data_IF_753785520852
#
_entry.id   IF_753785520852
#
_cell.length_a   1.000
_cell.length_b   1.000
_cell.length_c   1.000
_cell.angle_alpha   90.00
_cell.angle_beta   90.00
_cell.angle_gamma   90.00
#
_symmetry.space_group_name_H-M   'P 1'
#
loop_
_entity.id
_entity.type
_entity.pdbx_description
1 polymer ?
#
# COMPACT_ATOMS: atom_id res chain seq x y z
N UNK A 1 1.29 -52.96 36.38
CA UNK A 1 1.67 -52.00 36.74
C UNK A 1 0.76 -51.07 35.40
N UNK A 2 0.19 -50.35 35.96
CA UNK A 2 -1.08 -49.94 34.35
C UNK A 2 -0.58 -48.68 34.20
N UNK A 3 0.48 -48.13 32.69
CA UNK A 3 0.90 -46.85 32.70
C UNK A 3 -0.48 -46.05 32.30
N UNK A 4 -0.50 -44.94 32.79
CA UNK A 4 -1.86 -43.84 32.42
C UNK A 4 -1.28 -42.90 31.43
N UNK A 5 -1.65 -43.16 30.43
CA UNK A 5 -1.42 -42.55 29.23
C UNK A 5 -2.24 -41.45 29.57
N UNK A 6 -1.53 -39.88 29.64
CA UNK A 6 -2.13 -38.22 29.40
C UNK A 6 -2.33 -38.44 28.26
N UNK A 7 -3.60 -38.31 28.34
CA UNK A 7 -4.19 -37.57 26.54
C UNK A 7 -4.36 -36.20 26.59
N UNK A 8 -3.38 -35.93 25.45
CA UNK A 8 -3.16 -34.22 25.26
C UNK A 8 -4.67 -33.71 24.76
N UNK A 9 -5.14 -32.57 25.59
CA UNK A 9 -6.51 -31.95 25.36
C UNK A 9 -6.49 -31.68 24.20
N UNK A 10 -7.36 -32.42 23.32
CA UNK A 10 -8.00 -32.19 22.21
C UNK A 10 -8.45 -30.85 21.64
N UNK A 11 -7.69 -29.79 21.14
CA UNK A 11 -8.03 -28.81 20.89
C UNK A 11 -9.19 -28.36 19.80
N UNK A 12 -10.66 -28.54 20.30
CA UNK A 12 -11.67 -28.62 19.56
C UNK A 12 -11.19 -27.22 18.56
N UNK A 13 -11.50 -27.63 17.20
CA UNK A 13 -11.10 -26.34 16.20
C UNK A 13 -12.85 -25.12 16.71
N UNK A 14 -12.70 -24.17 16.33
CA UNK A 14 -13.75 -23.11 16.20
C UNK A 14 -14.27 -23.13 15.23
N UNK A 15 -15.46 -23.81 15.04
CA UNK A 15 -16.06 -24.05 13.49
C UNK A 15 -17.36 -24.81 13.19
N UNK A 16 -18.51 -24.80 12.86
CA UNK A 16 -19.30 -25.86 12.66
C UNK A 16 -18.32 -27.17 11.99
N UNK A 17 -19.33 -28.43 11.53
CA UNK A 17 -18.51 -30.06 11.31
C UNK A 17 -17.62 -29.85 9.55
N UNK A 18 -17.42 -27.97 8.83
CA UNK A 18 -16.77 -28.21 7.81
C UNK A 18 -15.62 -27.01 8.20
N UNK A 19 -15.29 -26.55 9.57
CA UNK A 19 -14.23 -25.71 9.61
C UNK A 19 -14.49 -24.25 9.22
N UNK A 20 -16.02 -23.89 9.24
CA UNK A 20 -16.02 -22.66 8.43
C UNK A 20 -16.91 -21.88 9.73
N UNK A 21 -16.11 -20.42 9.74
CA UNK A 21 -16.46 -19.49 11.19
C UNK A 21 -17.51 -18.77 10.22
N UNK A 22 -19.11 -18.89 10.39
CA UNK A 22 -20.27 -17.88 10.91
C UNK A 22 -20.24 -17.13 11.10
N UNK A 23 -19.57 -16.05 11.12
CA UNK A 23 -19.86 -14.68 11.52
C UNK A 23 -20.82 -13.71 10.76
N UNK A 24 -22.35 -13.96 11.92
CA UNK A 24 -23.30 -12.95 11.49
C UNK A 24 -22.63 -11.34 11.90
N UNK A 25 -21.94 -10.92 11.12
CA UNK A 25 -21.68 -9.43 11.18
C UNK A 25 -22.49 -8.22 11.13
N UNK A 26 -23.54 -7.47 11.85
CA UNK A 26 -24.33 -6.75 11.30
C UNK A 26 -23.43 -5.83 10.36
N UNK A 27 -23.93 -6.00 9.19
CA UNK A 27 -23.17 -4.66 7.93
C UNK A 27 -24.22 -3.48 7.88
N UNK A 28 -23.95 -2.66 7.82
CA UNK A 28 -25.05 -1.29 7.20
C UNK A 28 -25.46 -1.82 5.83
N UNK A 29 -26.36 -1.84 5.19
CA UNK A 29 -26.86 -2.04 3.92
C UNK A 29 -26.38 -1.54 2.74
N UNK A 30 -25.74 -1.24 1.90
CA UNK A 30 -24.99 -0.07 0.94
C UNK A 30 -25.99 0.74 0.70
N UNK A 31 -27.35 0.67 0.97
CA UNK A 31 -27.95 1.65 0.33
C UNK A 31 -28.33 2.80 1.67
N UNK A 32 -27.99 1.91 2.93
CA UNK A 32 -27.93 2.97 4.12
C UNK A 32 -26.68 4.05 4.15
N UNK A 33 -25.63 3.58 3.53
CA UNK A 33 -24.37 4.46 3.33
C UNK A 33 -24.06 5.29 2.28
N UNK A 34 -25.19 5.04 1.20
CA UNK A 34 -25.20 5.95 0.17
C UNK A 34 -26.67 7.35 0.33
N UNK A 35 -27.67 6.59 1.25
CA UNK A 35 -28.61 7.13 1.87
C UNK A 35 -28.25 8.57 2.62
N UNK A 36 -27.31 8.58 3.70
CA UNK A 36 -26.90 9.39 3.95
C UNK A 36 -25.75 10.59 3.49
N UNK A 37 -25.64 10.20 2.39
CA UNK A 37 -24.83 11.19 1.49
C UNK A 37 -25.45 11.83 0.48
N UNK A 38 -26.99 11.37 0.04
CA UNK A 38 -28.03 12.17 -0.45
C UNK A 38 -28.77 12.53 0.57
N UNK A 39 -29.54 13.86 0.80
CA UNK A 39 -30.61 14.33 2.16
C UNK A 39 -31.57 13.93 2.40
N UNK A 40 -31.74 12.29 2.01
CA UNK A 40 -33.37 11.71 2.07
C UNK A 40 -33.59 11.80 3.47
N UNK A 41 -34.37 12.64 4.28
CA UNK A 41 -34.87 12.92 5.41
C UNK A 41 -36.27 12.02 5.04
N UNK A 42 -36.19 10.87 6.06
CA UNK A 42 -37.50 9.96 6.15
C UNK A 42 -37.43 8.66 6.93
N UNK A 43 -36.13 8.35 6.17
CA UNK A 43 -36.33 6.83 6.50
C UNK A 43 -35.98 6.32 8.62
N UNK A 44 -36.63 5.56 8.67
CA UNK A 44 -36.59 5.14 10.12
C UNK A 44 -35.32 4.62 10.78
N UNK A 45 -34.31 5.37 11.20
CA UNK A 45 -33.00 4.92 11.80
C UNK A 45 -33.45 3.39 12.71
N UNK A 46 -33.75 2.33 12.62
CA UNK A 46 -33.15 0.96 13.40
C UNK A 46 -33.35 0.16 12.52
N UNK A 47 -31.85 0.17 12.50
CA UNK A 47 -31.38 -1.43 12.85
C UNK A 47 -29.56 -0.43 12.38
N UNK A 48 -29.24 0.59 13.46
CA UNK A 48 -27.47 0.59 13.41
C UNK A 48 -26.97 -0.53 13.97
N UNK A 49 -26.32 -1.03 12.68
CA UNK A 49 -25.32 -1.70 12.86
C UNK A 49 -24.24 -0.97 12.68
N UNK A 50 -24.14 -0.18 14.10
CA UNK A 50 -22.73 1.02 14.01
C UNK A 50 -21.28 0.42 13.27
N UNK A 51 -21.16 0.98 12.49
CA UNK A 51 -19.24 0.36 12.20
C UNK A 51 -18.66 -0.02 13.02
N UNK A 52 -18.35 0.58 14.15
CA UNK A 52 -17.77 0.25 15.64
C UNK A 52 -17.92 -1.23 16.34
N UNK A 53 -19.18 -1.93 15.99
CA UNK A 53 -19.40 -2.95 16.55
C UNK A 53 -19.03 -3.63 15.76
N UNK A 54 -18.37 -3.31 14.24
CA UNK A 54 -18.12 -4.41 13.17
C UNK A 54 -16.51 -4.86 13.14
N UNK A 55 -16.11 -3.34 13.99
CA UNK A 55 -14.46 -3.58 13.76
C UNK A 55 -13.86 -3.85 15.28
N UNK A 56 -14.57 -3.45 16.06
CA UNK A 56 -14.29 -3.87 17.62
C UNK A 56 -14.65 -5.45 17.62
N UNK A 57 -15.34 -6.08 17.19
CA UNK A 57 -16.06 -7.69 17.28
C UNK A 57 -15.49 -8.35 16.65
N UNK A 58 -15.69 -8.42 14.89
CA UNK A 58 -15.37 -8.65 13.51
C UNK A 58 -13.48 -8.35 13.65
N UNK A 59 -12.94 -7.90 13.48
CA UNK A 59 -11.46 -8.22 13.44
C UNK A 59 -11.04 -8.64 14.38
N UNK A 60 -11.20 -8.88 15.90
CA UNK A 60 -10.66 -9.60 16.12
C UNK A 60 -10.80 -11.31 16.25
N UNK A 61 -11.96 -11.44 16.06
CA UNK A 61 -12.52 -12.47 15.61
C UNK A 61 -12.02 -13.09 14.56
N UNK A 62 -11.96 -12.71 13.62
CA UNK A 62 -11.45 -12.86 12.04
C UNK A 62 -10.17 -13.04 11.95
N UNK A 63 -9.23 -12.49 12.76
CA UNK A 63 -7.86 -12.55 13.19
C UNK A 63 -7.63 -13.83 13.98
N UNK A 64 -8.50 -14.02 15.11
CA UNK A 64 -8.32 -15.02 15.97
C UNK A 64 -8.80 -16.34 15.42
N UNK A 65 -10.03 -16.81 14.38
CA UNK A 65 -10.21 -17.63 13.38
C UNK A 65 -9.11 -17.89 12.56
N UNK A 66 -8.69 -17.02 11.85
CA UNK A 66 -7.91 -17.40 10.97
C UNK A 66 -6.38 -18.01 11.77
N UNK A 67 -5.91 -17.50 12.56
CA UNK A 67 -4.49 -17.81 13.35
C UNK A 67 -4.61 -19.08 14.30
N UNK A 68 -6.10 -19.39 14.70
CA UNK A 68 -6.16 -20.23 15.71
C UNK A 68 -6.17 -19.87 17.24
N UNK A 69 -5.36 -18.80 17.46
CA UNK A 69 -5.41 -18.03 18.74
C UNK A 69 -6.29 -17.55 19.01
N UNK A 70 -7.74 -18.31 19.77
CA UNK A 70 -9.09 -17.63 20.37
C UNK A 70 -8.51 -17.11 21.38
N UNK A 71 -8.00 -18.22 22.10
CA UNK A 71 -7.97 -17.86 23.91
C UNK A 71 -6.95 -16.82 24.23
N UNK A 72 -5.59 -16.48 23.71
CA UNK A 72 -4.88 -15.41 23.69
C UNK A 72 -5.52 -13.79 22.81
N UNK A 73 -6.18 -14.08 21.73
CA UNK A 73 -7.03 -12.47 20.92
C UNK A 73 -8.33 -12.13 21.89
N UNK A 74 -8.96 -13.32 22.90
CA UNK A 74 -9.99 -13.13 23.68
C UNK A 74 -9.20 -12.24 24.92
N UNK A 75 -8.60 -12.67 25.30
CA UNK A 75 -7.61 -11.29 26.47
C UNK A 75 -7.27 -10.13 26.20
N UNK A 76 -6.71 -10.16 24.69
CA UNK A 76 -6.28 -8.78 24.09
C UNK A 76 -7.34 -7.69 24.28
N UNK A 77 -7.14 -6.36 24.68
CA UNK A 77 -8.11 -5.61 24.75
C UNK A 77 -8.67 -5.36 23.25
N UNK A 78 -10.29 -4.98 22.79
CA UNK A 78 -10.61 -4.93 21.95
C UNK A 78 -10.25 -4.06 21.46
N UNK A 79 -10.40 -3.60 20.40
CA UNK A 79 -9.94 -2.24 19.60
C UNK A 79 -10.56 -1.57 20.38
N UNK A 80 -10.12 -0.27 21.14
CA UNK A 80 -11.22 0.40 21.76
C UNK A 80 -11.94 1.42 20.68
N UNK A 81 -12.96 1.52 20.91
CA UNK A 81 -14.13 2.38 19.97
C UNK A 81 -14.70 2.81 21.14
N UNK A 82 -14.12 4.51 20.53
CA UNK A 82 -14.63 5.54 21.40
C UNK A 82 -16.39 6.10 20.69
N UNK A 83 -16.98 5.78 21.13
CA UNK A 83 -18.85 6.37 20.89
C UNK A 83 -18.52 7.83 20.73
N UNK A 84 -19.24 8.24 19.37
CA UNK A 84 -18.78 9.69 18.38
C UNK A 84 -19.83 10.32 18.94
N UNK A 85 -20.25 10.57 19.72
CA UNK A 85 -21.42 12.15 19.73
C UNK A 85 -20.26 13.58 19.39
N UNK A 86 -19.20 13.47 18.99
CA UNK A 86 -18.51 14.62 19.36
C UNK A 86 -17.28 15.18 18.17
N UNK A 87 -17.15 14.10 17.27
CA UNK A 87 -15.81 14.23 15.93
C UNK A 87 -14.77 13.56 16.32
N UNK A 88 -14.85 12.63 14.93
CA UNK A 88 -13.85 12.25 14.22
C UNK A 88 -13.11 11.46 15.01
N UNK A 89 -12.13 10.28 14.99
CA UNK A 89 -11.14 9.29 15.03
C UNK A 89 -10.03 10.39 14.04
N UNK A 90 -8.86 10.70 14.93
CA UNK A 90 -7.48 11.38 14.20
C UNK A 90 -7.21 10.00 13.58
N UNK A 91 -7.45 10.41 11.79
CA UNK A 91 -7.04 9.13 11.04
C UNK A 91 -5.80 8.44 11.13
N UNK A 92 -5.19 8.97 12.22
CA UNK A 92 -3.91 8.77 12.53
C UNK A 92 -3.94 7.37 13.45
N UNK A 93 -4.81 7.01 14.26
CA UNK A 93 -4.87 6.14 15.29
C UNK A 93 -4.99 5.01 14.60
N UNK A 94 -6.44 4.75 13.58
CA UNK A 94 -6.66 4.00 13.12
C UNK A 94 -5.76 3.02 11.79
N UNK A 95 -4.64 4.02 11.76
CA UNK A 95 -3.69 3.19 10.76
C UNK A 95 -2.21 2.57 11.92
N UNK A 96 -2.01 3.08 13.13
CA UNK A 96 -1.36 2.73 14.03
C UNK A 96 -1.54 1.23 14.40
N UNK A 97 -2.88 1.05 14.36
CA UNK A 97 -3.88 -0.18 14.65
C UNK A 97 -3.57 -0.88 13.82
N UNK A 98 -3.81 -0.61 12.45
CA UNK A 98 -3.75 -1.97 11.21
C UNK A 98 -2.21 -2.17 11.16
N UNK A 99 -1.46 -1.59 11.28
CA UNK A 99 -0.32 -1.86 11.39
C UNK A 99 0.28 -2.70 12.42
N UNK A 100 -0.30 -2.21 13.85
CA UNK A 100 0.17 -3.53 14.42
C UNK A 100 -0.79 -4.60 14.57
N UNK A 101 -1.74 -4.69 13.85
CA UNK A 101 -2.24 -6.14 13.59
C UNK A 101 -1.58 -6.75 12.63
N UNK A 102 -1.40 -6.15 11.42
CA UNK A 102 -0.72 -6.97 10.18
C UNK A 102 0.69 -7.33 10.86
N UNK A 103 1.34 -6.73 11.28
CA UNK A 103 2.56 -6.65 12.23
C UNK A 103 2.56 -8.48 12.62
N UNK A 104 1.75 -8.12 13.72
CA UNK A 104 1.30 -9.19 14.81
C UNK A 104 0.95 -10.50 13.45
N UNK A 105 0.32 -10.26 12.84
CA UNK A 105 -0.32 -11.22 11.57
C UNK A 105 0.83 -12.16 10.94
N UNK A 106 2.06 -11.07 10.14
CA UNK A 106 3.63 -11.46 9.62
C UNK A 106 3.88 -12.26 10.81
N UNK A 107 4.00 -12.09 11.87
CA UNK A 107 5.22 -12.50 12.94
C UNK A 107 4.54 -14.12 13.37
N UNK A 108 3.29 -13.64 13.32
CA UNK A 108 2.92 -15.66 13.65
C UNK A 108 3.10 -16.28 12.66
N UNK A 109 2.62 -16.22 11.20
CA UNK A 109 3.12 -16.62 10.21
C UNK A 109 4.24 -17.16 10.25
N UNK A 110 5.56 -16.21 10.26
CA UNK A 110 7.01 -16.85 10.46
C UNK A 110 7.38 -17.61 11.38
N UNK A 111 6.43 -17.60 12.49
CA UNK A 111 6.88 -18.45 13.79
C UNK A 111 5.87 -19.58 13.09
N UNK A 112 4.92 -19.74 12.80
CA UNK A 112 4.24 -21.29 12.14
C UNK A 112 5.13 -21.69 10.95
N UNK A 113 6.08 -20.90 10.34
CA UNK A 113 6.37 -21.89 8.84
C UNK A 113 7.84 -21.96 9.82
N UNK A 114 8.36 -21.42 10.70
CA UNK A 114 9.63 -21.76 11.44
C UNK A 114 9.72 -23.27 11.81
N UNK A 115 8.08 -23.13 12.94
CA UNK A 115 8.15 -24.30 13.20
C UNK A 115 7.14 -25.96 12.37
N UNK A 116 7.33 -25.42 11.55
CA UNK A 116 6.90 -26.23 9.93
C UNK A 116 8.08 -26.64 9.88
N UNK A 117 9.30 -26.07 9.64
CA UNK A 117 10.57 -26.37 9.25
C UNK A 117 10.55 -25.60 7.71
N UNK A 118 11.76 -25.65 7.37
CA UNK A 118 12.29 -25.15 6.08
C UNK A 118 11.08 -26.01 5.27
N UNK A 119 10.28 -25.27 4.28
CA UNK A 119 9.41 -25.59 3.29
C UNK A 119 10.33 -26.34 1.88
N UNK A 120 10.37 -27.09 1.00
CA UNK A 120 11.12 -27.50 -0.15
C UNK A 120 11.22 -26.71 -1.12
N UNK A 121 10.64 -25.50 -0.82
CA UNK A 121 10.31 -24.62 -2.13
C UNK A 121 10.98 -23.54 -2.26
N UNK A 122 11.76 -22.84 -3.33
CA UNK A 122 12.80 -21.79 -4.15
C UNK A 122 11.72 -20.48 -3.09
N UNK A 123 12.77 -19.61 -2.39
CA UNK A 123 11.92 -18.22 -1.65
C UNK A 123 11.04 -17.39 -3.34
N UNK A 124 10.71 -16.84 -3.28
CA UNK A 124 9.81 -15.63 -4.29
C UNK A 124 11.09 -14.70 -4.30
N UNK A 125 11.51 -14.34 -5.63
CA UNK A 125 12.77 -13.13 -5.65
C UNK A 125 11.42 -12.28 -6.11
N UNK A 126 12.12 -10.90 -5.76
CA UNK A 126 11.31 -9.44 -5.48
C UNK A 126 12.38 -8.57 -5.65
N UNK A 127 11.70 -7.54 -6.84
CA UNK A 127 12.69 -6.45 -7.46
C UNK A 127 11.53 -4.96 -6.60
N UNK A 128 12.71 -4.66 -5.44
CA UNK A 128 11.76 -3.18 -5.20
C UNK A 128 12.40 -1.77 -5.66
N UNK A 129 11.59 -1.37 -6.42
CA UNK A 129 11.52 -0.21 -6.62
C UNK A 129 10.95 0.99 -5.72
N UNK A 130 12.27 1.95 -5.56
CA UNK A 130 12.20 3.03 -4.76
C UNK A 130 12.22 4.38 -5.29
N UNK A 131 11.11 4.62 -6.16
CA UNK A 131 10.97 5.59 -7.22
C UNK A 131 10.46 7.14 -6.67
N UNK A 132 11.10 7.95 -6.92
CA UNK A 132 10.34 9.58 -6.47
C UNK A 132 11.99 10.49 -6.17
N UNK A 133 10.81 11.54 -5.46
CA UNK A 133 11.36 12.79 -4.93
C UNK A 133 12.02 12.20 -3.51
N UNK A 134 13.29 12.45 -3.39
CA UNK A 134 13.81 11.98 -2.39
C UNK A 134 13.90 12.58 -0.44
N UNK A 135 12.81 13.50 -0.47
CA UNK A 135 12.81 14.50 0.10
C UNK A 135 13.20 14.37 1.81
N UNK A 136 12.52 13.22 2.28
CA UNK A 136 12.70 12.55 3.94
C UNK A 136 13.14 11.05 3.62
N UNK A 137 14.35 10.94 2.32
CA UNK A 137 15.04 9.45 2.62
C UNK A 137 15.96 9.38 3.13
N UNK A 138 16.48 10.57 3.57
CA UNK A 138 17.93 10.69 4.25
C UNK A 138 17.49 10.56 5.88
N UNK A 139 16.34 10.47 6.14
CA UNK A 139 15.58 10.49 7.41
C UNK A 139 16.06 9.32 8.40
N UNK A 140 16.67 8.69 9.26
CA UNK A 140 16.31 8.13 9.93
C UNK A 140 15.72 7.03 9.72
N UNK A 141 14.39 7.53 10.28
CA UNK A 141 13.34 6.77 10.43
C UNK A 141 12.76 6.63 9.27
N UNK A 142 12.94 6.95 8.40
CA UNK A 142 12.36 6.25 7.13
C UNK A 142 13.26 4.96 6.18
N UNK A 143 14.60 6.11 6.33
CA UNK A 143 15.54 4.10 5.45
C UNK A 143 15.41 3.41 6.49
N UNK A 144 15.42 2.89 7.85
CA UNK A 144 15.37 2.32 8.97
C UNK A 144 14.46 1.54 8.61
N UNK A 145 13.55 2.07 8.81
CA UNK A 145 11.95 1.48 8.60
C UNK A 145 11.92 0.63 7.00
N UNK A 146 12.23 1.39 5.89
CA UNK A 146 12.47 0.47 4.67
C UNK A 146 13.77 -0.66 4.59
N UNK A 147 14.33 -0.68 5.53
CA UNK A 147 15.14 -1.87 5.80
C UNK A 147 14.46 -2.79 6.40
N UNK A 148 14.12 -2.19 7.61
CA UNK A 148 13.56 -3.31 8.22
C UNK A 148 12.18 -4.31 7.97
N UNK A 149 10.94 -3.21 7.19
CA UNK A 149 9.48 -3.49 6.80
C UNK A 149 9.46 -3.86 5.35
N UNK A 150 10.49 -3.12 4.54
CA UNK A 150 10.49 -3.76 2.82
C UNK A 150 11.55 -4.35 2.26
N UNK A 151 12.40 -5.14 2.98
CA UNK A 151 13.59 -5.58 2.23
C UNK A 151 14.15 -6.92 2.82
N UNK A 152 14.36 -7.98 2.46
CA UNK A 152 14.88 -9.23 3.67
C UNK A 152 14.15 -9.81 3.43
N UNK A 153 14.20 -10.45 4.57
CA UNK A 153 13.29 -11.10 5.44
C UNK A 153 11.85 -10.62 5.72
N UNK A 154 11.44 -9.50 5.43
CA UNK A 154 10.12 -8.91 6.08
C UNK A 154 9.67 -8.75 4.61
N UNK A 155 10.00 -9.16 3.67
CA UNK A 155 8.92 -9.58 2.33
C UNK A 155 8.92 -11.13 2.41
N UNK A 156 9.28 -12.27 3.16
CA UNK A 156 9.90 -13.35 2.94
C UNK A 156 10.15 -14.01 1.63
N UNK A 157 11.43 -12.82 1.09
CA UNK A 157 11.75 -13.17 -0.45
C UNK A 157 13.02 -12.30 -0.66
N UNK A 158 13.70 -13.27 -1.28
CA UNK A 158 15.31 -12.71 -2.09
C UNK A 158 15.03 -11.19 -2.79
N UNK A 159 15.38 -10.12 -1.94
CA UNK A 159 14.83 -8.89 -2.47
C UNK A 159 16.16 -8.06 -3.16
N UNK A 160 16.22 -7.56 -4.44
CA UNK A 160 16.73 -6.78 -4.94
C UNK A 160 16.35 -5.09 -4.98
N UNK A 161 17.01 -4.22 -4.65
CA UNK A 161 16.57 -2.82 -4.33
C UNK A 161 17.35 -2.36 -5.71
N UNK A 162 16.48 -1.76 -6.35
CA UNK A 162 16.29 -0.75 -7.40
C UNK A 162 16.14 0.77 -7.27
N UNK A 163 17.04 1.75 -7.53
CA UNK A 163 16.37 3.02 -6.70
C UNK A 163 16.70 3.84 -7.96
N UNK A 164 15.22 5.07 -8.50
CA UNK A 164 14.96 6.15 -9.31
C UNK A 164 14.73 7.26 -8.45
N UNK A 165 15.96 8.05 -7.89
CA UNK A 165 15.66 9.23 -7.56
C UNK A 165 15.86 10.51 -8.06
N UNK A 166 14.71 11.42 -7.94
CA UNK A 166 15.02 13.15 -8.02
C UNK A 166 15.47 13.33 -6.77
N UNK A 167 16.41 14.21 -6.77
CA UNK A 167 17.73 14.71 -5.73
C UNK A 167 17.40 16.23 -5.56
N UNK A 168 16.72 16.80 -6.56
CA UNK A 168 16.14 18.11 -6.37
C UNK A 168 17.87 19.14 -5.85
N UNK A 169 18.51 18.84 -6.05
CA UNK A 169 20.25 19.33 -5.85
C UNK A 169 20.75 18.80 -4.72
N UNK A 170 20.38 17.97 -4.28
CA UNK A 170 20.92 17.42 -3.05
C UNK A 170 22.52 16.42 -3.64
N UNK A 171 23.48 16.66 -2.92
CA UNK A 171 24.60 15.78 -3.57
C UNK A 171 24.08 14.38 -2.45
N UNK A 172 24.58 13.61 -3.43
CA UNK A 172 24.29 11.97 -3.23
C UNK A 172 24.86 11.70 -1.85
N UNK A 173 26.21 12.19 -1.40
CA UNK A 173 26.64 12.04 -0.03
C UNK A 173 25.49 11.72 1.25
N UNK A 174 24.84 12.64 0.62
CA UNK A 174 23.54 12.65 1.96
C UNK A 174 22.87 11.44 2.08
N UNK A 175 22.54 10.69 1.19
CA UNK A 175 22.01 9.07 0.97
C UNK A 175 22.77 8.12 1.35
N UNK A 176 24.70 8.31 1.81
CA UNK A 176 25.16 7.45 2.23
C UNK A 176 24.68 6.43 3.08
N UNK A 177 24.61 6.66 4.50
CA UNK A 177 23.82 5.97 5.05
C UNK A 177 22.60 5.06 4.79
N UNK A 178 21.18 5.87 3.61
CA UNK A 178 20.80 4.93 3.03
C UNK A 178 20.99 4.16 2.48
N UNK A 179 21.88 3.83 1.56
CA UNK A 179 22.85 3.55 1.07
C UNK A 179 23.69 2.13 1.86
N UNK A 180 23.91 2.24 2.66
CA UNK A 180 24.62 1.30 3.87
C UNK A 180 23.42 0.25 4.28
N UNK A 181 21.93 1.00 4.69
CA UNK A 181 21.23 0.42 5.06
C UNK A 181 20.34 -0.34 4.04
N UNK A 182 20.25 -0.08 2.72
CA UNK A 182 19.76 -0.46 1.85
C UNK A 182 20.62 -0.61 0.39
N UNK A 183 21.19 -1.64 0.47
CA UNK A 183 22.40 -1.23 -0.98
C UNK A 183 21.56 -1.55 -1.95
N UNK A 184 21.79 -0.45 -2.81
CA UNK A 184 21.15 -0.64 -4.41
C UNK A 184 22.05 -1.51 -5.02
N UNK A 185 21.10 -2.60 -6.06
CA UNK A 185 21.52 -3.33 -6.77
C UNK A 185 21.97 -2.76 -8.16
N UNK A 186 20.69 -1.36 -7.97
CA UNK A 186 20.90 0.10 -9.38
C UNK A 186 20.59 0.73 -8.93
N UNK A 187 21.33 2.20 -9.33
CA UNK A 187 20.83 3.42 -9.13
C UNK A 187 20.71 3.97 -10.35
N UNK A 188 19.90 5.30 -10.50
CA UNK A 188 19.53 5.94 -11.19
C UNK A 188 19.23 7.57 -10.75
N UNK A 189 19.48 8.40 -10.81
CA UNK A 189 19.82 9.46 -10.19
C UNK A 189 19.53 10.63 -11.38
N UNK A 190 18.25 11.51 -11.24
CA UNK A 190 18.01 12.97 -12.03
C UNK A 190 18.16 13.91 -10.95
N UNK A 191 17.93 14.83 -11.62
CA UNK A 191 18.12 16.46 -10.65
C UNK A 191 16.72 17.11 -11.72
N UNK A 192 15.80 17.25 -11.09
CA UNK A 192 14.66 17.89 -11.47
C UNK A 192 14.26 17.36 -12.46
N UNK A 193 13.82 18.22 -13.85
CA UNK A 193 12.80 17.52 -14.77
C UNK A 193 13.48 16.78 -16.03
N UNK A 194 14.64 16.58 -16.07
CA UNK A 194 15.21 16.05 -17.07
C UNK A 194 15.28 14.60 -17.20
N UNK A 195 13.53 13.94 -17.40
CA UNK A 195 13.21 12.82 -17.54
C UNK A 195 13.26 11.97 -18.69
N UNK A 196 13.47 12.80 -19.78
CA UNK A 196 13.38 12.99 -21.23
C UNK A 196 11.59 13.41 -21.74
N UNK A 197 11.61 12.99 -22.60
CA UNK A 197 10.17 13.13 -23.56
C UNK A 197 9.17 11.80 -23.49
N UNK A 198 7.96 11.94 -22.93
CA UNK A 198 7.29 10.85 -22.94
C UNK A 198 6.65 10.97 -24.26
N UNK A 199 5.88 9.82 -24.98
CA UNK A 199 4.91 10.09 -26.15
C UNK A 199 3.91 11.19 -25.96
N UNK A 200 3.92 12.17 -26.54
CA UNK A 200 2.71 13.45 -26.65
C UNK A 200 0.82 12.30 -26.60
N UNK A 201 1.08 12.80 -25.09
CA UNK A 201 -0.70 12.62 -24.66
C UNK A 201 -1.58 13.40 -24.15
N UNK A 202 -2.51 13.80 -25.07
CA UNK A 202 -3.16 14.66 -24.62
C UNK A 202 -4.27 14.78 -23.13
N UNK A 203 -4.31 13.42 -22.95
CA UNK A 203 -5.28 12.70 -21.82
C UNK A 203 -4.42 12.87 -20.68
N UNK A 204 -2.54 12.72 -20.82
CA UNK A 204 -1.82 12.75 -19.82
C UNK A 204 -1.49 14.09 -19.55
N UNK A 205 -1.27 15.08 -20.38
CA UNK A 205 -0.66 16.37 -20.81
C UNK A 205 -1.30 17.61 -19.65
N UNK A 206 -2.55 16.95 -19.84
CA UNK A 206 -3.84 17.82 -18.79
C UNK A 206 -3.36 17.90 -17.43
N UNK A 207 -2.50 16.56 -16.67
CA UNK A 207 -1.73 16.63 -15.13
C UNK A 207 -0.58 16.96 -15.34
N UNK A 208 0.07 17.35 -16.30
CA UNK A 208 0.89 18.16 -16.30
C UNK A 208 2.66 17.66 -16.48
N UNK A 209 3.43 18.33 -16.45
CA UNK A 209 5.21 17.76 -15.75
C UNK A 209 5.00 16.34 -14.72
N UNK A 210 4.55 17.05 -13.63
CA UNK A 210 4.20 16.09 -12.23
C UNK A 210 4.12 14.28 -12.59
N UNK A 211 2.86 14.51 -13.31
CA UNK A 211 2.50 13.46 -13.94
C UNK A 211 3.45 12.28 -14.99
N UNK A 212 4.08 12.91 -15.75
CA UNK A 212 4.56 11.90 -16.88
C UNK A 212 5.47 11.97 -16.24
N UNK A 213 6.33 12.69 -15.59
CA UNK A 213 7.48 12.03 -14.44
C UNK A 213 7.62 10.90 -14.01
N UNK A 214 6.21 10.91 -13.15
CA UNK A 214 6.03 9.53 -12.66
C UNK A 214 5.97 8.47 -13.37
N UNK A 215 5.30 8.70 -14.69
CA UNK A 215 5.66 7.35 -15.61
C UNK A 215 7.39 7.37 -16.01
N UNK A 216 7.42 8.19 -16.44
CA UNK A 216 9.28 8.06 -16.23
C UNK A 216 9.85 7.32 -15.04
N UNK A 217 9.65 7.79 -13.97
CA UNK A 217 10.04 7.41 -12.90
C UNK A 217 10.23 5.47 -12.89
N UNK A 218 8.86 5.06 -13.17
CA UNK A 218 8.13 3.53 -13.55
C UNK A 218 9.36 3.10 -14.55
N UNK A 219 8.99 3.55 -15.49
CA UNK A 219 9.31 3.16 -16.71
C UNK A 219 11.09 2.79 -16.72
N UNK A 220 11.85 3.32 -15.97
CA UNK A 220 13.07 3.70 -15.84
C UNK A 220 13.48 2.92 -14.52
N UNK A 221 12.53 2.00 -13.94
CA UNK A 221 13.36 1.11 -12.54
C UNK A 221 12.64 0.13 -13.44
N UNK A 222 12.11 -0.43 -14.46
CA UNK A 222 12.10 -1.56 -15.19
C UNK A 222 12.68 -2.04 -16.64
N UNK A 223 13.21 -1.00 -16.67
CA UNK A 223 14.85 -1.13 -17.05
C UNK A 223 15.41 -1.41 -16.55
N UNK A 224 15.93 -0.91 -15.73
CA UNK A 224 16.86 -1.45 -14.63
C UNK A 224 16.89 -3.22 -14.20
N UNK A 225 15.21 -3.17 -13.70
CA UNK A 225 15.00 -4.41 -13.35
C UNK A 225 14.89 -5.61 -14.26
N UNK A 226 14.43 -5.30 -15.53
CA UNK A 226 15.22 -6.00 -16.62
C UNK A 226 16.38 -6.51 -16.68
N UNK A 227 17.78 -5.43 -16.65
CA UNK A 227 19.09 -5.26 -16.65
C UNK A 227 19.64 -6.13 -16.11
N UNK A 228 18.67 -6.31 -15.07
CA UNK A 228 19.40 -7.06 -13.54
C UNK A 228 18.60 -8.29 -13.24
N UNK A 229 17.55 -8.81 -14.10
CA UNK A 229 17.08 -9.96 -14.86
C UNK A 229 17.93 -10.78 -15.70
N UNK A 230 18.54 -9.77 -16.77
CA UNK A 230 19.15 -10.39 -17.81
C UNK A 230 20.61 -10.94 -17.18
N UNK A 231 21.03 -10.24 -16.40
CA UNK A 231 22.41 -10.56 -15.89
C UNK A 231 22.39 -12.11 -14.77
N UNK A 232 20.97 -11.85 -14.40
CA UNK A 232 20.89 -13.11 -13.35
C UNK A 232 20.11 -14.14 -13.88
N UNK A 233 19.89 -14.63 -15.73
CA UNK A 233 19.27 -14.98 -16.43
C UNK A 233 17.99 -15.89 -15.83
N UNK A 234 17.30 -14.94 -15.23
CA UNK A 234 16.24 -14.77 -14.39
C UNK A 234 15.16 -13.97 -13.81
N UNK A 235 13.68 -13.93 -14.30
CA UNK A 235 13.11 -12.75 -13.72
C UNK A 235 12.81 -13.17 -12.43
N UNK A 236 12.61 -11.66 -11.91
CA UNK A 236 12.03 -11.72 -10.10
C UNK A 236 10.60 -11.82 -10.67
N UNK A 237 10.02 -12.70 -9.61
CA UNK A 237 8.52 -12.92 -9.23
C UNK A 237 8.09 -11.84 -9.23
N UNK A 238 8.37 -10.89 -8.58
CA UNK A 238 7.31 -9.49 -7.90
C UNK A 238 8.44 -8.41 -8.07
N UNK A 239 7.05 -7.43 -8.25
CA UNK A 239 7.60 -6.19 -8.36
C UNK A 239 7.31 -5.31 -7.23
N UNK A 240 7.70 -4.67 -6.37
CA UNK A 240 7.33 -3.57 -5.64
C UNK A 240 7.49 -2.26 -5.95
N UNK A 241 6.68 -1.54 -5.95
CA UNK A 241 7.01 -0.07 -6.02
C UNK A 241 6.59 0.86 -5.00
N UNK A 242 8.12 1.52 -4.07
CA UNK A 242 8.27 2.27 -2.70
C UNK A 242 8.33 4.07 -3.45
N UNK A 243 7.50 4.09 -2.34
CA UNK A 243 8.30 5.60 -2.59
C UNK A 243 9.31 5.86 -1.97
N UNK A 244 10.62 6.96 -1.87
CA UNK A 244 11.22 7.48 -1.46
C UNK A 244 11.22 8.00 0.43
N UNK A 245 9.75 8.90 0.42
CA UNK A 245 9.58 9.52 1.85
C UNK A 245 8.70 8.53 2.53
N UNK A 246 8.60 7.18 2.55
CA UNK A 246 7.31 6.32 3.25
C UNK A 246 7.96 6.10 4.28
N UNK A 247 7.68 6.30 5.49
CA UNK A 247 7.91 5.45 7.01
C UNK A 247 6.79 4.29 6.87
N UNK A 248 7.38 3.23 7.66
CA UNK A 248 7.37 2.05 7.38
C UNK A 248 6.76 1.72 8.74
N UNK A 249 5.36 1.15 8.75
CA UNK A 249 4.99 1.19 10.42
C UNK A 249 5.12 -0.24 10.49
N UNK A 250 5.26 -1.11 9.79
CA UNK A 250 4.93 -2.74 9.63
C UNK A 250 5.43 -3.30 8.01
N UNK A 251 5.87 -4.77 8.51
CA UNK A 251 6.18 -5.24 7.37
C UNK A 251 5.18 -5.52 6.68
N UNK A 252 5.66 -5.58 5.39
CA UNK A 252 5.47 -5.88 3.73
C UNK A 252 4.55 -7.13 4.15
N UNK A 253 5.06 -8.11 3.90
CA UNK A 253 4.64 -9.72 4.64
C UNK A 253 4.93 -10.63 3.51
N UNK A 254 4.92 -11.77 3.88
CA UNK A 254 5.25 -12.86 3.08
C UNK A 254 5.01 -12.48 1.73
N UNK A 255 5.42 -12.74 0.49
CA UNK A 255 5.43 -12.51 -0.69
C UNK A 255 4.30 -13.84 -1.63
N UNK A 256 4.57 -14.67 -0.75
CA UNK A 256 4.38 -16.36 -1.10
C UNK A 256 2.59 -15.99 -1.67
N UNK A 257 2.22 -15.53 -0.60
CA UNK A 257 0.70 -15.69 -0.29
C UNK A 257 0.05 -14.83 -1.03
N UNK A 258 0.08 -13.56 -1.44
CA UNK A 258 -0.62 -12.64 -2.52
C UNK A 258 -0.87 -13.20 -3.47
N UNK A 259 -1.89 -13.12 -3.95
CA UNK A 259 -2.73 -13.68 -5.36
C UNK A 259 -1.98 -13.05 -6.75
N UNK A 260 -0.85 -13.85 -7.02
CA UNK A 260 0.20 -13.68 -7.85
C UNK A 260 -1.04 -12.96 -9.49
N UNK A 261 -2.02 -13.22 -9.56
CA UNK A 261 -2.91 -12.23 -10.60
C UNK A 261 -3.57 -11.94 -10.20
N UNK A 262 -3.32 -10.72 -9.13
CA UNK A 262 -3.61 -9.29 -8.97
C UNK A 262 -2.68 -8.52 -8.57
N UNK A 263 -2.63 -7.42 -8.86
CA UNK A 263 -1.82 -5.97 -8.88
C UNK A 263 -2.56 -5.61 -7.56
N UNK A 264 -1.55 -5.75 -6.27
CA UNK A 264 -1.76 -5.49 -5.12
C UNK A 264 -1.45 -3.92 -4.46
N UNK A 265 -2.38 -3.26 -4.17
CA UNK A 265 -1.99 -1.75 -3.90
C UNK A 265 -2.88 -1.02 -2.96
N UNK A 266 -2.68 0.44 -2.49
CA UNK A 266 -3.68 0.40 -1.55
C UNK A 266 -4.43 1.77 -2.08
N UNK A 267 -5.64 0.85 -1.45
CA UNK A 267 -6.90 1.91 -2.48
C UNK A 267 -7.30 3.27 -1.71
N UNK A 268 -7.86 4.26 -2.14
CA UNK A 268 -8.53 5.47 -1.45
C UNK A 268 -9.50 5.25 -0.44
N UNK A 269 -9.86 6.12 0.44
CA UNK A 269 -11.02 5.92 1.10
C UNK A 269 -11.80 6.96 0.68
N UNK A 270 -11.60 7.10 -0.63
CA UNK A 270 -12.36 8.53 -1.09
C UNK A 270 -13.76 8.02 -2.36
N UNK A 271 -14.17 6.65 -1.88
CA UNK A 271 -15.46 6.27 -2.48
C UNK A 271 -15.00 5.87 -3.86
N UNK A 272 -14.43 6.09 -4.78
CA UNK A 272 -14.13 6.37 -5.86
C UNK A 272 -13.08 4.73 -6.21
N UNK A 273 -12.59 4.54 -4.85
CA UNK A 273 -11.50 3.68 -5.03
C UNK A 273 -10.03 3.38 -5.83
N UNK A 274 -10.12 4.41 -6.27
CA UNK A 274 -8.72 4.90 -6.76
C UNK A 274 -7.60 4.17 -6.15
N UNK A 275 -6.47 3.45 -6.78
CA UNK A 275 -5.24 3.49 -6.24
C UNK A 275 -4.41 3.98 -5.50
N UNK A 276 -3.36 4.27 -4.58
CA UNK A 276 -2.93 5.55 -4.24
C UNK A 276 -1.10 5.37 -5.32
N UNK A 277 -0.81 6.58 -5.48
CA UNK A 277 0.22 6.24 -6.12
C UNK A 277 1.52 5.83 -5.14
N UNK A 278 1.54 5.46 -4.32
CA UNK A 278 2.54 5.64 -2.89
C UNK A 278 3.14 4.06 -3.04
N UNK A 279 2.52 3.11 -3.62
CA UNK A 279 2.59 1.52 -3.53
C UNK A 279 2.11 0.64 -4.08
N UNK A 280 2.75 0.20 -4.59
CA UNK A 280 2.20 -1.44 -4.93
C UNK A 280 3.09 -2.76 -5.30
N UNK A 281 2.55 -3.89 -4.94
CA UNK A 281 3.19 -4.99 -5.44
C UNK A 281 2.37 -5.90 -6.42
N UNK A 282 3.43 -6.36 -7.53
CA UNK A 282 3.25 -6.26 -8.60
C UNK A 282 3.85 -7.49 -9.28
N UNK A 283 3.16 -8.60 -9.25
CA UNK A 283 3.69 -10.11 -10.29
C UNK A 283 4.13 -9.52 -11.56
N UNK A 284 6.02 -10.57 -11.81
CA UNK A 284 6.24 -9.85 -12.79
C UNK A 284 5.21 -9.99 -14.00
N UNK A 285 4.57 -11.13 -14.12
CA UNK A 285 3.95 -10.88 -15.80
C UNK A 285 2.14 -9.63 -15.72
N UNK A 286 2.51 -9.19 -14.66
CA UNK A 286 1.73 -7.66 -15.14
C UNK A 286 2.77 -6.76 -14.76
N UNK A 287 4.43 -6.71 -14.72
CA UNK A 287 4.82 -5.46 -14.79
C UNK A 287 4.91 -5.09 -15.24
N UNK A 288 5.33 -5.26 -16.89
CA UNK A 288 5.18 -4.10 -17.95
C UNK A 288 3.83 -3.86 -18.31
N UNK A 289 2.56 -3.99 -17.93
CA UNK A 289 1.38 -2.99 -17.76
C UNK A 289 1.76 -1.90 -16.32
N UNK A 290 2.35 -2.37 -15.58
CA UNK A 290 1.81 -1.44 -14.47
C UNK A 290 2.90 -0.24 -14.57
N UNK A 291 4.29 -0.71 -14.83
CA UNK A 291 5.59 0.22 -14.51
C UNK A 291 5.89 0.57 -15.88
N UNK A 292 5.11 -0.29 -17.51
CA UNK A 292 5.51 0.56 -18.88
C UNK A 292 3.73 1.45 -19.04
N UNK A 293 3.58 1.89 -18.07
CA UNK A 293 2.57 3.12 -18.12
C UNK A 293 3.37 4.49 -18.71
N UNK A 294 2.54 4.96 -19.59
CA UNK A 294 3.03 6.12 -20.09
C UNK A 294 3.40 5.77 -21.71
N UNK A 295 3.51 4.95 -22.11
CA UNK A 295 3.86 4.12 -23.43
C UNK A 295 2.57 4.16 -24.36
N UNK A 296 1.60 4.13 -23.65
CA UNK A 296 -0.19 4.26 -24.63
C UNK A 296 -0.59 4.86 -23.85
N UNK A 297 -1.55 6.10 -24.65
CA UNK A 297 -2.71 6.87 -24.31
C UNK A 297 -3.61 6.29 -24.36
N UNK A 298 -4.09 6.42 -23.06
CA UNK A 298 -6.14 6.15 -22.90
C UNK A 298 -6.99 6.72 -23.57
N UNK A 299 -7.52 6.12 -24.46
CA UNK A 299 -8.87 6.88 -25.01
C UNK A 299 -9.84 7.18 -23.89
N UNK A 300 -10.74 8.28 -24.36
CA UNK A 300 -11.44 9.28 -23.40
C UNK A 300 -12.48 8.34 -23.54
N UNK A 301 -12.83 6.80 -24.14
CA UNK A 301 -14.08 6.17 -23.68
C UNK A 301 -13.78 5.36 -22.59
N UNK A 302 -12.46 5.23 -22.60
CA UNK A 302 -11.53 4.45 -21.64
C UNK A 302 -11.64 4.84 -20.28
N UNK A 303 -11.19 6.55 -20.13
CA UNK A 303 -10.97 6.67 -18.90
C UNK A 303 -12.80 6.77 -18.36
N UNK A 304 -13.54 7.16 -19.27
CA UNK A 304 -15.07 7.30 -18.93
C UNK A 304 -15.28 6.00 -18.54
N UNK A 305 -14.96 4.60 -18.76
CA UNK A 305 -15.60 3.41 -18.82
C UNK A 305 -15.06 3.11 -17.11
N UNK A 306 -14.11 3.51 -16.74
CA UNK A 306 -13.15 3.40 -15.50
C UNK A 306 -13.33 4.49 -14.43
N UNK A 307 -14.96 4.73 -14.74
CA UNK A 307 -14.85 5.89 -13.92
C UNK A 307 -13.99 6.97 -13.48
N UNK A 308 -12.73 7.23 -14.28
CA UNK A 308 -11.80 7.79 -13.69
C UNK A 308 -12.00 9.10 -13.84
N UNK A 309 -12.68 9.91 -13.18
CA UNK A 309 -13.07 11.20 -13.87
C UNK A 309 -13.36 11.65 -12.81
N UNK A 310 -13.10 13.00 -12.43
CA UNK A 310 -13.76 13.55 -10.90
C UNK A 310 -14.48 14.58 -11.67
N UNK A 311 -15.97 15.22 -11.07
CA UNK A 311 -16.34 16.06 -11.94
C UNK A 311 -16.64 16.99 -12.94
N UNK A 312 -16.94 16.48 -14.18
CA UNK A 312 -16.53 16.90 -15.26
C UNK A 312 -16.83 18.43 -15.89
N UNK A 313 -16.92 19.16 -14.72
CA UNK A 313 -17.93 20.14 -15.11
C UNK A 313 -16.81 21.76 -16.19
N UNK A 314 -15.71 21.37 -16.23
CA UNK A 314 -14.24 21.89 -16.66
C UNK A 314 -13.47 21.32 -17.51
N UNK A 315 -13.24 20.28 -17.99
CA UNK A 315 -12.14 19.41 -18.62
C UNK A 315 -11.55 18.15 -17.89
N UNK A 316 -12.12 17.59 -17.52
CA UNK A 316 -11.36 17.18 -16.23
C UNK A 316 -10.34 16.25 -16.59
N UNK A 317 -8.87 15.88 -15.75
CA UNK A 317 -8.03 15.63 -15.79
C UNK A 317 -7.86 14.03 -15.40
N UNK A 318 -7.03 13.63 -15.84
CA UNK A 318 -6.69 11.82 -15.67
C UNK A 318 -4.92 11.83 -14.49
N UNK A 319 -5.41 11.36 -13.23
CA UNK A 319 -4.59 11.48 -12.40
C UNK A 319 -3.53 10.28 -12.40
N UNK A 320 -2.46 10.59 -11.81
CA UNK A 320 -1.01 9.69 -12.68
C UNK A 320 -2.24 7.83 -11.96
N UNK A 321 -2.81 7.94 -11.14
CA UNK A 321 -3.18 6.60 -10.02
C UNK A 321 -4.55 5.94 -10.82
N UNK A 322 -4.90 7.10 -11.18
CA UNK A 322 -6.48 6.74 -12.29
C UNK A 322 -5.84 6.18 -13.87
N UNK A 323 -4.92 6.66 -14.30
CA UNK A 323 -4.01 6.38 -15.40
C UNK A 323 -4.03 4.44 -15.62
N UNK A 324 -3.05 4.45 -14.38
CA UNK A 324 -2.84 3.02 -13.73
C UNK A 324 -3.90 2.21 -14.02
N UNK A 325 -5.05 2.42 -12.90
CA UNK A 325 -5.97 1.72 -12.81
C UNK A 325 -6.95 1.62 -14.12
N UNK A 326 -6.85 2.17 -15.31
CA UNK A 326 -7.60 2.96 -16.70
C UNK A 326 -6.75 0.82 -17.13
N UNK A 327 -5.52 1.41 -17.28
CA UNK A 327 -4.52 1.07 -17.86
C UNK A 327 -4.61 -0.89 -17.59
N UNK A 328 -4.78 -0.89 -15.87
CA UNK A 328 -4.83 -2.70 -15.74
C UNK A 328 -6.38 -3.27 -16.00
N UNK A 329 -7.38 -2.45 -15.69
CA UNK A 329 -8.98 -2.69 -16.03
C UNK A 329 -9.12 -3.24 -17.78
N UNK A 330 -8.29 -2.23 -18.43
CA UNK A 330 -8.07 -2.77 -19.93
C UNK A 330 -7.89 -4.25 -20.17
N UNK A 331 -6.71 -4.24 -19.45
CA UNK A 331 -6.11 -5.36 -19.97
C UNK A 331 -6.68 -7.00 -19.06
N UNK A 332 -7.99 -6.67 -18.43
CA UNK A 332 -8.29 -7.43 -17.75
C UNK A 332 -7.68 -7.95 -16.31
N UNK A 333 -6.66 -7.18 -15.75
CA UNK A 333 -5.77 -7.20 -14.57
C UNK A 333 -6.57 -6.65 -13.51
N UNK A 334 -6.80 -7.56 -12.46
CA UNK A 334 -7.52 -7.44 -11.09
C UNK A 334 -6.77 -6.32 -10.16
N UNK A 335 -7.36 -5.54 -9.31
CA UNK A 335 -6.48 -5.21 -8.53
C UNK A 335 -6.90 -5.86 -6.74
N UNK A 336 -6.25 -5.87 -6.12
CA UNK A 336 -6.11 -6.24 -5.09
C UNK A 336 -5.89 -5.49 -4.08
N UNK A 337 -7.07 -4.98 -2.92
CA UNK A 337 -6.59 -3.77 -1.93
C UNK A 337 -5.10 -4.52 -0.97
N UNK A 338 -4.45 -3.80 -0.45
CA UNK A 338 -3.30 -3.83 0.41
C UNK A 338 -3.99 -2.82 1.38
N UNK A 339 -3.34 -3.49 2.75
CA UNK A 339 -3.28 -2.36 3.74
C UNK A 339 -2.83 -1.43 3.66
N UNK A 340 -2.72 -0.08 4.36
CA UNK A 340 -1.81 0.86 4.37
C UNK A 340 -0.63 1.07 5.97
N UNK A 341 0.46 0.11 5.04
CA UNK A 341 1.21 -0.02 6.31
C UNK A 341 2.22 1.02 6.66
N UNK A 342 2.08 2.11 6.17
CA UNK A 342 3.14 3.12 5.90
C UNK A 342 2.50 4.89 6.32
N UNK A 343 3.29 5.68 6.55
CA UNK A 343 3.04 7.10 6.39
C UNK A 343 3.59 7.62 5.30
N UNK A 344 3.48 8.66 4.95
CA UNK A 344 4.68 9.97 4.08
C UNK A 344 4.93 10.80 4.95
N UNK A 345 6.24 10.79 5.12
CA UNK A 345 7.06 11.75 6.33
C UNK A 345 7.09 12.74 5.34
N UNK A 346 6.76 14.31 5.60
CA UNK A 346 7.16 15.18 5.06
C UNK A 346 8.23 16.13 5.90
N UNK A 347 9.32 16.85 5.18
CA UNK A 347 10.61 17.15 6.08
C UNK A 347 9.07 18.52 7.14
N UNK A 348 10.12 18.64 8.20
CA UNK A 348 9.78 19.41 9.28
C UNK A 348 10.12 20.84 8.72
N UNK A 349 9.77 21.43 8.01
CA UNK A 349 10.22 22.82 7.41
C UNK A 349 9.40 23.28 6.31
N UNK A 350 9.22 25.09 6.07
CA UNK A 350 8.78 25.22 4.83
C UNK A 350 10.24 25.10 3.99
N UNK A 351 10.04 24.73 3.16
CA UNK A 351 11.27 25.55 1.76
C UNK A 351 10.01 26.10 0.56
N UNK A 352 11.01 27.13 0.56
CA UNK A 352 10.47 28.46 0.15
C UNK A 352 9.51 27.85 -1.72
N UNK A 353 10.26 27.51 -2.18
CA UNK A 353 9.89 26.52 -3.32
C UNK A 353 8.82 25.40 -3.09
N UNK A 354 8.49 24.68 -2.14
CA UNK A 354 7.54 24.00 -1.96
C UNK A 354 6.22 24.19 -2.40
N UNK A 355 5.55 23.09 -3.86
CA UNK A 355 4.26 23.78 -4.47
C UNK A 355 3.16 23.66 -3.48
N UNK A 356 3.31 23.04 -2.64
CA UNK A 356 1.85 22.99 -1.99
C UNK A 356 1.53 23.77 -0.81
N UNK A 357 2.90 24.58 -0.23
CA UNK A 357 2.64 26.17 0.08
C UNK A 357 1.13 27.17 0.01
N UNK A 358 0.84 27.20 -0.96
CA UNK A 358 -0.15 27.90 -1.61
C UNK A 358 -1.74 26.79 -0.98
N UNK A 359 -1.36 26.10 -0.86
CA UNK A 359 -3.08 24.80 -0.23
C UNK A 359 -2.90 24.76 1.18
N UNK A 360 -1.77 25.15 1.68
CA UNK A 360 -1.65 24.34 3.09
C UNK A 360 -1.03 25.76 4.02
N UNK A 361 -1.71 26.47 4.22
CA UNK A 361 -1.91 28.22 5.39
C UNK A 361 -1.32 27.12 6.26
N UNK A 362 -0.09 27.17 6.74
CA UNK A 362 0.38 26.52 8.18
C UNK A 362 1.17 27.57 8.70
N UNK A 363 0.97 28.58 9.68
CA UNK A 363 1.28 29.66 10.39
C UNK A 363 2.56 29.53 10.41
N UNK A 364 3.34 28.49 10.40
CA UNK A 364 5.19 27.95 10.50
C UNK A 364 5.74 28.28 9.39
N UNK A 365 4.93 28.60 8.18
CA UNK A 365 5.39 28.77 6.65
C UNK A 365 5.52 30.63 6.57
N UNK A 366 5.24 31.39 7.72
CA UNK A 366 5.66 32.97 7.20
C UNK A 366 4.22 33.69 6.57
N UNK A 367 3.77 32.84 5.40
CA UNK A 367 2.53 33.37 4.55
C UNK A 367 1.00 33.59 5.64
N UNK A 368 0.84 33.88 6.72
CA UNK A 368 0.28 34.59 7.31
C UNK A 368 0.42 36.12 7.24
N UNK A 369 -0.71 36.64 6.78
CA UNK A 369 -0.83 38.58 6.16
C UNK A 369 -1.10 38.74 7.75
N UNK A 370 -0.03 39.61 7.79
CA UNK A 370 -0.31 40.75 9.01
C UNK A 370 -1.39 41.89 8.46
#
# INVERSE_FOLDING_TARGET
GSAGGRGRPRREPLGGPEGQLKAFLCAPSWFHLEAHLWEFAGAPAEVSCEVESVVSQALPLTLAFRTGRYEELRGAAPPKVYEYSGGGRAPKDTRWQIAGYHANAVQQRREALTAAGPAPGRRPSAAVCILGLARTLSAPEVYQSLAENATGDALGAEASIFFVLDVEERPLAEFNDVFAHVPPAALAVVNGSSWGELPACDSWGRCGAACTQQFHKLRTCLHLVRAAEAVREQPFDWLLRLRPDAQWLAPIGDLDILDGRAVHVVVRQSGIGDPEDNFAIVPRRHADAYFGIGETCPTDAEVRATQCVHPLVQGGHIYPECAIKTRLEQLGIRLAAFPRLYRIRREAGCRQADPMLGNTKSVKCGTGVG
#
